data_IF_246509734902
#
_entry.id   IF_246509734902
#
_cell.length_a   1.000
_cell.length_b   1.000
_cell.length_c   1.000
_cell.angle_alpha   90.00
_cell.angle_beta   90.00
_cell.angle_gamma   90.00
#
_symmetry.space_group_name_H-M   'P 1'
#
loop_
_entity.id
_entity.type
_entity.pdbx_description
1 polymer ?
#
# COMPACT_ATOMS: atom_id res chain seq x y z
N UNK A 1 -50.31 -64.56 -10.29
CA UNK A 1 -49.30 -65.62 -9.88
C UNK A 1 -48.38 -65.73 -10.83
N UNK A 2 -47.33 -66.33 -9.95
CA UNK A 2 -45.61 -66.52 -10.98
C UNK A 2 -45.43 -65.08 -10.92
N UNK A 3 -43.59 -65.25 -10.50
CA UNK A 3 -42.75 -65.90 -9.14
C UNK A 3 -41.88 -64.70 -9.24
N UNK A 4 -41.23 -64.25 -8.18
CA UNK A 4 -40.29 -63.26 -7.57
C UNK A 4 -39.29 -64.17 -7.80
N UNK A 5 -38.16 -64.36 -8.47
CA UNK A 5 -36.62 -64.76 -8.01
C UNK A 5 -35.97 -63.51 -7.27
N UNK A 6 -35.30 -64.34 -6.37
CA UNK A 6 -34.21 -63.85 -5.18
C UNK A 6 -33.07 -63.73 -5.97
N UNK A 7 -32.17 -62.38 -5.69
CA UNK A 7 -30.70 -62.05 -6.23
C UNK A 7 -30.49 -62.17 -4.66
N UNK A 8 -29.10 -63.10 -4.54
CA UNK A 8 -28.53 -63.03 -3.40
C UNK A 8 -28.09 -61.99 -2.65
N UNK A 9 -27.57 -61.29 -1.42
CA UNK A 9 -27.29 -60.29 -0.85
C UNK A 9 -25.66 -60.76 -0.48
N UNK A 10 -24.80 -59.99 -0.90
CA UNK A 10 -22.83 -59.91 -0.92
C UNK A 10 -23.21 -59.04 0.35
N UNK A 11 -22.45 -59.92 1.87
CA UNK A 11 -21.83 -59.09 2.84
C UNK A 11 -20.14 -58.27 2.66
N UNK A 12 -20.45 -57.34 2.79
CA UNK A 12 -19.29 -56.79 2.40
C UNK A 12 -18.91 -56.69 3.96
N UNK A 13 -17.72 -57.46 4.21
CA UNK A 13 -16.89 -57.13 5.69
C UNK A 13 -16.49 -55.86 6.08
N UNK A 14 -16.47 -55.16 7.19
CA UNK A 14 -16.19 -53.94 7.28
C UNK A 14 -15.25 -54.06 8.00
N UNK A 15 -14.17 -52.91 7.50
CA UNK A 15 -13.10 -52.61 8.22
C UNK A 15 -13.06 -51.80 9.73
N UNK A 16 -12.36 -51.91 10.31
CA UNK A 16 -12.52 -50.69 11.54
C UNK A 16 -12.03 -49.76 11.33
N UNK A 17 -12.58 -48.68 11.91
CA UNK A 17 -13.06 -47.27 12.01
C UNK A 17 -11.26 -47.06 12.72
N UNK A 18 -10.70 -46.34 12.32
CA UNK A 18 -9.19 -45.95 13.51
C UNK A 18 -10.04 -44.42 14.28
N UNK A 19 -9.76 -44.50 15.46
CA UNK A 19 -10.21 -43.57 16.80
C UNK A 19 -10.21 -42.03 16.28
N UNK A 20 -10.95 -41.36 16.95
CA UNK A 20 -11.18 -39.92 16.83
C UNK A 20 -10.28 -39.32 18.12
N UNK A 21 -9.04 -39.62 18.25
CA UNK A 21 -7.88 -38.85 18.81
C UNK A 21 -6.68 -38.39 18.82
N UNK A 22 -6.34 -37.89 17.92
CA UNK A 22 -5.60 -36.45 17.56
C UNK A 22 -6.27 -34.83 17.10
N UNK A 23 -5.91 -34.00 17.82
CA UNK A 23 -6.06 -32.57 17.07
C UNK A 23 -4.98 -33.09 15.55
N UNK A 24 -6.04 -32.54 14.72
CA UNK A 24 -5.54 -32.20 13.23
C UNK A 24 -4.76 -31.33 13.81
N UNK A 25 -3.41 -31.38 13.68
CA UNK A 25 -2.47 -29.96 13.76
C UNK A 25 -2.92 -29.36 12.10
N UNK A 26 -3.78 -28.54 12.31
CA UNK A 26 -4.05 -27.56 11.35
C UNK A 26 -2.74 -27.06 10.26
N UNK A 27 -2.35 -27.84 9.56
CA UNK A 27 -1.46 -27.65 8.14
C UNK A 27 -2.03 -26.25 7.54
N UNK A 28 -1.91 -25.51 7.85
CA UNK A 28 -2.39 -24.02 7.73
C UNK A 28 -2.14 -24.08 5.79
N UNK A 29 -3.04 -24.30 5.40
CA UNK A 29 -2.78 -24.34 3.69
C UNK A 29 -2.26 -22.64 3.17
N UNK A 30 -1.10 -22.23 3.36
CA UNK A 30 -0.33 -20.90 3.09
C UNK A 30 0.43 -20.70 1.65
N UNK A 31 -1.07 -20.76 0.65
CA UNK A 31 -1.14 -21.04 -0.90
C UNK A 31 -1.82 -19.44 -1.13
N UNK A 32 -1.72 -18.32 -0.23
CA UNK A 32 -2.87 -17.64 -0.37
C UNK A 32 -2.22 -15.96 0.06
N UNK A 33 -2.89 -15.09 -0.08
CA UNK A 33 -3.10 -13.33 0.42
C UNK A 33 -2.37 -13.67 1.62
N UNK A 34 -1.71 -12.48 1.98
CA UNK A 34 -1.27 -12.32 3.12
C UNK A 34 -2.79 -11.54 3.77
N UNK A 35 -1.99 -13.05 5.05
CA UNK A 35 -3.32 -12.53 6.30
C UNK A 35 -2.67 -10.70 6.79
N UNK A 36 -4.23 -10.31 7.26
CA UNK A 36 -3.89 -8.99 7.67
C UNK A 36 -3.19 -8.99 9.27
N UNK A 37 -2.47 -9.80 9.59
CA UNK A 37 -1.67 -9.97 10.60
C UNK A 37 -0.29 -10.05 10.11
N UNK A 38 0.01 -11.03 9.16
CA UNK A 38 1.33 -10.86 8.40
C UNK A 38 1.58 -9.72 7.53
N UNK A 39 0.43 -9.15 6.99
CA UNK A 39 0.54 -7.79 6.14
C UNK A 39 1.23 -6.88 7.12
N UNK A 40 0.48 -6.42 8.51
CA UNK A 40 0.93 -5.76 9.58
C UNK A 40 2.54 -5.93 10.16
N UNK A 41 2.65 -7.31 10.22
CA UNK A 41 4.07 -7.66 10.59
C UNK A 41 5.04 -7.57 9.79
N UNK A 42 4.60 -7.82 8.11
CA UNK A 42 5.80 -7.04 7.50
C UNK A 42 6.04 -6.04 7.22
N UNK A 43 5.04 -5.05 6.86
CA UNK A 43 4.94 -3.39 7.30
C UNK A 43 5.86 -3.06 8.37
N UNK A 44 5.63 -3.63 9.41
CA UNK A 44 6.41 -3.16 10.69
C UNK A 44 8.33 -3.44 10.70
N UNK A 45 8.09 -4.88 10.23
CA UNK A 45 9.51 -4.96 10.08
C UNK A 45 10.51 -4.77 9.20
N UNK A 46 10.12 -4.09 8.09
CA UNK A 46 9.97 -3.51 6.85
C UNK A 46 10.34 -2.26 7.04
N UNK A 47 9.87 -1.23 8.07
CA UNK A 47 9.90 0.22 8.29
C UNK A 47 10.62 0.23 9.40
N UNK A 48 11.03 -0.24 10.29
CA UNK A 48 12.22 -0.39 11.25
C UNK A 48 13.44 -1.03 11.19
N UNK A 49 13.21 -1.88 9.76
CA UNK A 49 15.14 -1.93 9.19
C UNK A 49 16.00 -0.99 8.78
N UNK A 50 15.42 0.62 8.36
CA UNK A 50 16.18 1.65 8.55
C UNK A 50 16.75 1.93 9.80
N UNK A 51 16.75 1.54 10.75
CA UNK A 51 17.11 1.52 12.28
C UNK A 51 18.27 0.91 12.57
N UNK A 52 19.03 -0.19 11.44
CA UNK A 52 19.87 -0.99 11.36
C UNK A 52 20.60 -0.73 10.50
N UNK A 53 22.27 -0.41 10.38
CA UNK A 53 22.98 -0.36 9.97
C UNK A 53 23.39 -2.60 9.14
N UNK A 54 23.34 -2.82 8.09
CA UNK A 54 23.73 -3.55 7.64
C UNK A 54 23.32 -5.12 7.66
N UNK A 55 22.91 -5.78 6.81
CA UNK A 55 22.28 -6.92 6.39
C UNK A 55 21.92 -6.93 4.64
N UNK A 56 22.22 -6.72 3.91
CA UNK A 56 22.04 -7.39 2.50
C UNK A 56 22.73 -7.08 1.64
N UNK A 57 23.63 -8.50 0.97
CA UNK A 57 24.35 -8.57 -0.14
C UNK A 57 23.65 -8.03 -1.79
N UNK A 58 23.83 -6.78 -2.07
CA UNK A 58 23.72 -6.66 -3.41
C UNK A 58 24.00 -8.19 -4.26
N UNK A 59 22.96 -9.07 -4.89
CA UNK A 59 22.52 -9.51 -5.82
C UNK A 59 21.75 -9.82 -6.52
N UNK A 60 21.77 -9.08 -7.65
CA UNK A 60 21.09 -9.69 -9.23
C UNK A 60 20.18 -9.06 -9.34
N UNK A 61 20.06 -7.97 -10.26
CA UNK A 61 19.17 -7.40 -10.89
C UNK A 61 19.62 -6.24 -12.17
N UNK A 62 19.01 -6.51 -13.56
CA UNK A 62 20.06 -5.77 -14.45
C UNK A 62 19.78 -3.89 -14.38
N UNK A 63 20.73 -3.57 -14.45
CA UNK A 63 20.71 -1.90 -15.40
C UNK A 63 19.81 -0.86 -14.97
N UNK A 64 19.84 -0.79 -12.91
CA UNK A 64 19.20 0.89 -12.88
C UNK A 64 20.46 1.51 -12.38
N UNK A 65 21.00 2.44 -13.42
CA UNK A 65 21.90 3.62 -13.37
C UNK A 65 21.81 3.83 -11.66
N UNK A 66 22.99 3.84 -10.64
CA UNK A 66 23.61 3.59 -9.62
C UNK A 66 24.31 4.78 -9.25
N UNK A 67 23.12 5.62 -9.26
CA UNK A 67 23.12 7.33 -8.49
C UNK A 67 23.53 6.63 -7.07
N UNK A 68 24.69 6.37 -6.36
CA UNK A 68 24.94 6.16 -4.94
C UNK A 68 25.45 7.08 -4.58
N UNK A 69 24.38 7.84 -4.10
CA UNK A 69 25.01 9.45 -3.70
C UNK A 69 25.05 8.91 -2.20
N UNK A 70 25.91 9.11 -0.93
CA UNK A 70 26.15 8.63 0.19
C UNK A 70 24.72 9.60 0.76
N UNK A 71 23.57 8.53 1.55
CA UNK A 71 22.74 9.39 2.12
C UNK A 71 22.95 10.11 3.41
N UNK A 72 22.78 11.24 3.43
CA UNK A 72 23.21 12.28 4.31
C UNK A 72 21.99 11.90 5.62
N UNK A 73 22.15 11.49 6.56
CA UNK A 73 21.89 11.34 8.04
C UNK A 73 20.64 11.83 8.52
N UNK A 74 19.28 12.14 7.26
CA UNK A 74 17.96 12.66 7.89
C UNK A 74 17.43 10.72 7.83
N UNK A 75 17.33 9.68 8.41
CA UNK A 75 16.71 8.45 8.53
C UNK A 75 15.12 8.68 7.20
N UNK A 76 14.68 7.96 7.31
CA UNK A 76 13.44 7.24 6.49
C UNK A 76 12.27 8.74 6.84
N UNK A 77 11.60 9.17 6.31
CA UNK A 77 9.90 9.70 6.76
C UNK A 77 8.73 9.19 5.26
N UNK A 78 7.72 9.87 6.44
CA UNK A 78 6.78 9.54 5.85
C UNK A 78 5.83 10.44 5.74
N UNK A 79 4.29 10.41 4.92
CA UNK A 79 4.27 11.07 4.19
C UNK A 79 3.30 12.39 5.22
N UNK A 80 3.31 12.25 6.34
CA UNK A 80 2.99 13.35 7.76
C UNK A 80 4.04 13.81 8.14
N UNK A 81 5.46 13.39 7.72
CA UNK A 81 6.49 13.95 8.06
C UNK A 81 7.40 12.89 9.58
N UNK A 82 6.64 12.30 10.04
CA UNK A 82 7.18 11.17 10.82
C UNK A 82 8.75 10.49 10.72
N UNK A 83 8.94 9.85 11.25
CA UNK A 83 10.24 8.96 10.91
C UNK A 83 9.62 7.31 10.63
N UNK A 84 10.42 7.20 9.30
CA UNK A 84 10.44 5.53 8.95
C UNK A 84 9.24 6.20 7.75
N UNK A 85 9.69 5.48 6.60
CA UNK A 85 9.07 5.25 5.45
C UNK A 85 7.53 4.50 5.19
N UNK A 86 6.63 5.61 4.59
CA UNK A 86 5.43 5.26 4.35
C UNK A 86 5.48 4.15 3.87
N UNK A 87 4.21 2.77 4.54
CA UNK A 87 3.94 2.09 3.64
C UNK A 87 2.57 2.04 2.26
N UNK A 88 3.00 1.75 1.34
CA UNK A 88 2.27 2.17 0.75
C UNK A 88 1.44 0.38 -0.30
N UNK A 89 2.16 -0.63 -0.10
CA UNK A 89 1.56 -1.84 -0.61
C UNK A 89 2.65 -3.02 0.43
N UNK A 90 1.71 -3.96 0.31
CA UNK A 90 2.61 -5.43 1.24
C UNK A 90 1.83 -6.28 0.82
N UNK A 91 2.81 -7.71 -0.23
CA UNK A 91 1.98 -8.44 -1.08
C UNK A 91 2.61 -9.91 -0.60
N UNK A 92 2.41 -10.99 -1.10
CA UNK A 92 3.25 -12.18 -1.18
C UNK A 92 4.23 -12.24 -2.62
N UNK A 93 5.65 -12.42 -2.29
CA UNK A 93 6.55 -12.01 -3.42
C UNK A 93 5.78 -13.24 -4.60
N UNK A 94 5.91 -13.15 -5.77
CA UNK A 94 5.75 -13.65 -6.85
C UNK A 94 6.60 -15.30 -6.92
N UNK A 95 6.27 -16.51 -6.54
CA UNK A 95 6.66 -17.50 -7.03
C UNK A 95 7.94 -17.38 -7.89
N UNK A 96 9.21 -18.13 -7.65
CA UNK A 96 10.20 -18.04 -8.90
C UNK A 96 9.73 -19.40 -9.15
N UNK A 97 9.76 -19.54 -10.91
CA UNK A 97 9.25 -20.77 -12.17
C UNK A 97 9.79 -22.05 -11.46
N UNK A 98 11.06 -22.19 -10.68
CA UNK A 98 12.00 -23.64 -10.19
C UNK A 98 11.46 -23.72 -9.00
N UNK A 99 11.14 -22.63 -7.73
CA UNK A 99 11.21 -22.97 -6.55
C UNK A 99 10.08 -23.90 -5.85
N UNK A 100 10.30 -25.36 -5.86
CA UNK A 100 9.40 -26.02 -5.14
C UNK A 100 8.80 -25.44 -3.53
N UNK A 101 9.10 -24.74 -2.97
CA UNK A 101 8.92 -23.91 -2.09
C UNK A 101 9.28 -22.60 -1.56
N UNK A 102 8.22 -21.85 -2.18
CA UNK A 102 8.53 -20.37 -1.86
C UNK A 102 8.33 -20.76 -0.38
N UNK A 103 9.36 -20.09 0.37
CA UNK A 103 9.03 -20.21 1.95
C UNK A 103 7.23 -19.37 2.30
N UNK A 104 6.57 -19.90 2.99
CA UNK A 104 5.20 -19.59 3.28
C UNK A 104 5.70 -18.68 4.22
N UNK A 105 6.81 -18.10 4.70
CA UNK A 105 6.70 -16.90 5.61
C UNK A 105 7.60 -15.31 4.90
N UNK A 106 7.42 -15.30 3.38
CA UNK A 106 8.22 -14.44 2.85
C UNK A 106 6.44 -13.18 2.31
N UNK A 107 7.09 -11.70 2.55
CA UNK A 107 5.98 -10.95 2.20
C UNK A 107 7.38 -9.73 1.41
N UNK A 108 6.85 -9.10 0.04
CA UNK A 108 7.11 -8.01 -0.24
C UNK A 108 6.25 -6.72 0.08
N UNK A 109 7.13 -5.55 1.05
CA UNK A 109 6.71 -4.59 1.15
C UNK A 109 7.13 -3.29 0.23
N UNK A 110 6.23 -2.46 0.03
CA UNK A 110 7.17 -1.29 -0.84
C UNK A 110 6.40 0.11 0.24
N UNK A 111 7.69 0.80 0.47
CA UNK A 111 7.39 1.64 1.21
C UNK A 111 8.11 3.18 0.37
N UNK A 112 7.49 4.08 1.04
CA UNK A 112 7.88 5.20 0.38
C UNK A 112 8.68 6.30 1.31
N UNK A 113 9.73 6.70 1.08
CA UNK A 113 10.82 7.68 1.99
C UNK A 113 10.40 9.03 1.05
N UNK A 114 9.67 9.63 2.01
CA UNK A 114 9.98 11.42 1.47
C UNK A 114 10.52 11.75 1.90
N UNK A 115 11.81 11.36 2.43
CA UNK A 115 13.00 12.56 2.82
C UNK A 115 13.62 12.43 1.51
N UNK A 116 13.86 11.67 0.82
CA UNK A 116 14.47 11.23 -0.13
C UNK A 116 13.42 11.28 -1.68
N UNK A 117 12.38 11.17 -1.82
CA UNK A 117 11.34 10.49 -3.06
C UNK A 117 11.70 9.75 -3.11
N UNK A 118 12.03 8.41 -2.51
CA UNK A 118 12.36 7.05 -3.32
C UNK A 118 11.20 5.83 -2.86
N UNK A 119 10.77 5.61 -3.71
CA UNK A 119 10.45 4.03 -3.48
C UNK A 119 11.59 3.08 -3.14
N UNK A 120 11.03 2.42 -2.26
CA UNK A 120 11.98 1.16 -1.67
C UNK A 120 10.97 -0.19 -1.66
N UNK A 121 11.35 -0.61 -2.29
CA UNK A 121 10.97 -2.14 -2.58
C UNK A 121 11.45 -3.42 -1.56
N UNK A 122 11.36 -4.08 0.23
CA UNK A 122 11.81 -4.66 1.05
C UNK A 122 11.03 -6.15 0.36
N UNK A 123 12.04 -7.08 0.54
CA UNK A 123 11.49 -8.38 0.99
C UNK A 123 11.77 -9.03 2.60
N UNK A 124 10.88 -9.36 2.78
CA UNK A 124 11.08 -9.48 4.63
C UNK A 124 10.74 -11.13 4.98
N UNK A 125 11.49 -11.46 5.50
CA UNK A 125 11.03 -12.98 6.09
C UNK A 125 10.35 -12.57 7.68
N UNK A 126 9.35 -13.03 7.28
CA UNK A 126 8.57 -13.02 8.17
C UNK A 126 8.85 -14.14 9.67
N UNK A 127 9.60 -15.40 9.18
CA UNK A 127 9.55 -15.73 10.48
C UNK A 127 10.97 -15.55 11.42
N UNK A 128 11.91 -15.58 10.89
CA UNK A 128 13.05 -14.67 11.53
C UNK A 128 12.71 -12.95 11.62
N UNK A 129 11.62 -12.40 11.25
CA UNK A 129 11.58 -10.88 11.58
C UNK A 129 12.94 -10.12 10.97
N UNK A 130 13.29 -10.06 9.99
CA UNK A 130 14.47 -9.29 9.05
C UNK A 130 13.84 -9.35 7.64
N UNK A 131 14.75 -8.24 7.15
CA UNK A 131 14.83 -8.06 5.53
C UNK A 131 15.42 -8.80 5.03
N UNK A 132 15.28 -9.80 4.10
CA UNK A 132 16.23 -10.33 3.63
C UNK A 132 16.88 -9.38 1.80
N UNK A 133 16.26 -8.93 0.68
CA UNK A 133 16.56 -7.76 0.62
C UNK A 133 15.80 -6.31 0.38
N UNK A 134 16.79 -5.50 -0.21
CA UNK A 134 15.80 -3.64 -0.38
C UNK A 134 16.62 -3.08 -1.69
N UNK A 135 15.82 -2.75 -2.41
CA UNK A 135 15.53 -2.09 -3.56
C UNK A 135 14.97 -0.59 -3.26
N UNK A 136 15.47 0.32 -4.49
CA UNK A 136 15.58 1.79 -4.11
C UNK A 136 15.14 1.86 -5.39
N UNK A 137 13.70 3.04 -6.21
CA UNK A 137 13.90 3.60 -7.09
C UNK A 137 13.19 4.63 -6.73
N UNK A 138 13.65 5.67 -7.94
CA UNK A 138 13.37 7.44 -8.36
C UNK A 138 12.16 7.00 -9.27
N UNK A 139 10.91 7.85 -9.22
CA UNK A 139 10.54 8.74 -10.63
C UNK A 139 9.45 7.68 -10.74
N UNK A 140 8.87 6.32 -9.83
CA UNK A 140 8.03 5.41 -9.90
C UNK A 140 7.16 5.75 -8.59
N UNK A 141 5.80 6.13 -9.38
CA UNK A 141 4.69 6.13 -8.68
C UNK A 141 3.41 5.15 -8.26
N UNK A 142 3.48 4.64 -7.60
CA UNK A 142 2.41 3.76 -7.29
C UNK A 142 1.02 4.51 -6.91
N UNK A 143 0.22 3.72 -7.18
CA UNK A 143 -1.37 4.21 -6.32
C UNK A 143 -1.05 4.37 -4.65
N UNK A 144 -1.47 6.08 -4.58
CA UNK A 144 -1.68 6.40 -3.17
C UNK A 144 -2.34 5.53 -2.00
N UNK A 145 -1.77 5.30 -0.86
CA UNK A 145 -2.93 4.71 0.52
C UNK A 145 -3.92 5.52 0.91
N UNK A 146 -4.65 4.45 1.58
CA UNK A 146 -5.89 6.06 2.38
C UNK A 146 -5.43 6.53 3.30
N UNK A 147 -4.23 6.55 3.81
CA UNK A 147 -3.13 7.74 4.83
C UNK A 147 -2.99 8.47 3.95
N UNK A 148 -1.88 7.67 2.59
CA UNK A 148 -1.63 9.43 1.98
C UNK A 148 -2.64 10.35 1.43
N UNK A 149 -3.79 9.66 1.26
CA UNK A 149 -5.16 10.60 0.78
C UNK A 149 -5.59 11.02 2.13
N UNK A 150 -5.81 10.86 3.19
CA UNK A 150 -5.92 12.14 4.71
C UNK A 150 -4.92 12.71 4.96
N UNK A 151 -3.55 12.65 4.43
CA UNK A 151 -2.72 13.38 4.60
C UNK A 151 -2.77 14.67 3.93
N UNK A 152 -3.02 14.47 2.10
CA UNK A 152 -3.69 15.12 1.50
C UNK A 152 -4.37 16.19 1.39
N UNK A 153 -5.55 15.43 2.53
CA UNK A 153 -6.55 16.30 2.97
C UNK A 153 -6.14 17.20 3.82
N UNK A 154 -5.31 17.02 4.67
CA UNK A 154 -4.54 17.68 6.36
C UNK A 154 -4.50 19.31 5.13
N UNK A 155 -3.09 19.14 4.08
CA UNK A 155 -2.37 19.76 3.19
C UNK A 155 -3.78 21.18 2.90
N UNK A 156 -5.06 20.63 2.23
CA UNK A 156 -5.68 21.11 1.65
C UNK A 156 -6.49 22.24 2.80
N UNK A 157 -6.85 21.23 3.87
CA UNK A 157 -7.67 21.98 5.13
C UNK A 157 -7.01 23.25 5.69
N UNK A 158 -5.33 23.14 5.40
CA UNK A 158 -4.28 23.51 5.99
C UNK A 158 -4.19 24.62 5.27
N UNK A 159 -4.36 24.86 3.56
CA UNK A 159 -4.22 25.75 2.94
C UNK A 159 -5.25 26.78 3.30
N UNK A 160 -4.77 28.23 2.92
CA UNK A 160 -5.35 29.34 3.14
C UNK A 160 -6.61 29.47 2.11
N UNK A 161 -6.12 29.11 1.34
CA UNK A 161 -6.92 29.51 -0.03
C UNK A 161 -7.79 28.09 -0.19
N UNK A 162 -7.75 27.43 -0.15
CA UNK A 162 -8.78 26.22 -0.56
C UNK A 162 -9.23 25.41 0.85
N UNK A 163 -8.61 25.07 1.65
CA UNK A 163 -8.98 24.71 3.07
C UNK A 163 -10.66 25.48 3.16
N UNK A 164 -10.78 26.93 3.32
CA UNK A 164 -12.39 27.14 3.37
C UNK A 164 -13.50 26.58 2.44
N UNK A 165 -13.04 27.26 1.38
CA UNK A 165 -14.23 25.95 0.17
C UNK A 165 -14.54 24.56 0.39
N UNK A 166 -13.39 23.88 0.87
CA UNK A 166 -13.46 22.59 1.21
C UNK A 166 -14.46 22.15 2.51
N UNK A 167 -14.13 22.88 3.20
CA UNK A 167 -15.25 23.51 4.63
C UNK A 167 -16.64 23.65 4.22
N UNK A 168 -17.09 24.77 3.22
CA UNK A 168 -17.95 25.44 3.19
C UNK A 168 -18.55 24.12 2.51
N UNK A 169 -18.05 23.74 1.46
CA UNK A 169 -18.35 22.41 0.52
C UNK A 169 -18.99 21.17 1.84
N UNK A 170 -18.79 20.84 2.47
CA UNK A 170 -18.85 20.17 3.42
C UNK A 170 -19.75 20.47 4.32
N UNK A 171 -19.99 22.01 4.74
CA UNK A 171 -20.96 22.59 5.48
C UNK A 171 -22.25 22.46 4.55
N UNK A 172 -22.58 22.97 3.95
CA UNK A 172 -23.61 23.37 3.02
C UNK A 172 -24.32 22.15 2.86
N UNK A 173 -23.58 20.78 2.84
CA UNK A 173 -24.73 19.32 2.50
C UNK A 173 -24.90 18.82 3.78
N UNK A 174 -24.16 18.83 5.43
CA UNK A 174 -24.34 18.30 6.69
C UNK A 174 -24.76 19.05 7.15
N UNK A 175 -24.34 20.66 7.57
CA UNK A 175 -24.69 21.58 8.65
C UNK A 175 -24.10 21.68 9.89
N UNK A 176 -22.70 20.65 9.47
CA UNK A 176 -21.27 20.62 10.21
C UNK A 176 -20.26 20.99 9.66
N UNK A 177 -19.03 21.37 10.81
CA UNK A 177 -17.71 21.68 10.21
C UNK A 177 -17.12 20.72 9.70
N UNK A 178 -16.28 20.63 8.91
CA UNK A 178 -15.27 19.52 8.35
C UNK A 178 -13.76 19.87 9.64
N UNK A 179 -13.39 19.14 10.25
CA UNK A 179 -12.62 19.08 11.42
C UNK A 179 -11.58 17.81 10.63
N UNK A 180 -11.76 17.00 10.23
CA UNK A 180 -11.10 15.73 9.98
C UNK A 180 -11.63 14.96 8.99
N UNK A 181 -9.95 14.53 8.04
CA UNK A 181 -9.98 13.81 6.71
C UNK A 181 -10.83 12.16 7.21
N UNK A 182 -10.99 12.23 8.49
CA UNK A 182 -11.82 11.28 8.51
C UNK A 182 -13.30 11.16 8.38
N UNK A 183 -14.01 12.22 8.16
CA UNK A 183 -15.20 12.78 8.15
C UNK A 183 -15.31 12.49 6.60
N UNK A 184 -14.66 12.13 5.73
CA UNK A 184 -14.97 11.80 4.38
C UNK A 184 -14.47 10.73 3.71
N UNK A 185 -15.29 10.53 2.51
CA UNK A 185 -14.81 8.60 1.89
C UNK A 185 -13.68 9.31 1.31
N UNK A 186 -12.61 8.53 0.93
CA UNK A 186 -11.20 9.28 0.05
C UNK A 186 -10.78 8.22 -0.56
N UNK A 187 -11.06 8.23 -2.35
CA UNK A 187 -9.68 7.78 -3.12
C UNK A 187 -8.64 8.67 -3.98
N UNK A 188 -7.60 8.26 -3.70
CA UNK A 188 -6.78 9.28 -4.51
C UNK A 188 -6.43 8.27 -5.84
N UNK A 189 -5.47 9.32 -6.68
CA UNK A 189 -4.41 8.84 -7.70
C UNK A 189 -3.33 10.03 -7.77
N UNK A 190 -2.16 8.76 -8.24
CA UNK A 190 -0.87 9.63 -8.66
C UNK A 190 -0.97 10.74 -9.83
N UNK A 191 -0.24 11.50 -9.52
CA UNK A 191 -0.62 13.14 -10.52
C UNK A 191 1.28 12.81 -10.86
N UNK A 192 1.36 13.17 -12.60
CA UNK A 192 2.59 13.12 -13.05
C UNK A 192 2.04 14.58 -13.98
N UNK A 193 3.52 15.09 -13.38
CA UNK A 193 3.12 16.44 -14.34
C UNK A 193 3.25 17.12 -15.39
N UNK A 194 3.75 15.88 -16.10
CA UNK A 194 3.59 15.68 -18.02
C UNK A 194 2.11 15.70 -17.96
N UNK A 195 1.00 15.67 -17.14
CA UNK A 195 -0.55 15.68 -17.78
C UNK A 195 -1.17 17.11 -17.60
N UNK A 196 -0.29 18.44 -16.88
CA UNK A 196 -1.01 19.53 -16.28
C UNK A 196 0.24 20.43 -17.92
N UNK A 197 0.70 19.87 -18.77
CA UNK A 197 1.52 20.77 -19.81
C UNK A 197 0.53 21.32 -20.79
N UNK A 198 0.56 22.66 -21.07
CA UNK A 198 -0.33 23.45 -21.35
C UNK A 198 -1.44 24.14 -20.85
N UNK A 199 -1.62 23.63 -19.68
CA UNK A 199 -3.04 24.57 -18.49
C UNK A 199 -2.23 25.54 -17.56
N UNK A 200 -2.76 26.37 -17.53
CA UNK A 200 -2.25 27.45 -16.08
C UNK A 200 -2.43 26.27 -14.70
N UNK A 201 -1.20 27.18 -14.33
CA UNK A 201 -0.59 26.13 -13.29
C UNK A 201 0.29 25.18 -13.34
N UNK A 202 0.62 24.64 -14.82
CA UNK A 202 1.23 23.70 -15.14
C UNK A 202 2.71 23.71 -14.27
N UNK A 203 3.74 25.12 -14.00
CA UNK A 203 4.81 24.94 -13.38
C UNK A 203 4.98 24.59 -12.17
N UNK A 204 3.85 24.87 -11.40
CA UNK A 204 3.44 24.45 -10.04
C UNK A 204 3.44 23.03 -9.68
N UNK A 205 3.32 22.11 -10.51
CA UNK A 205 3.51 20.98 -10.80
C UNK A 205 4.25 20.43 -11.39
N UNK A 206 5.29 20.92 -11.78
CA UNK A 206 6.20 20.56 -13.04
C UNK A 206 7.21 19.04 -12.20
N UNK A 207 7.07 19.26 -10.66
CA UNK A 207 8.00 18.27 -10.38
C UNK A 207 6.95 17.02 -9.88
N UNK A 208 6.47 17.00 -10.17
CA UNK A 208 5.05 15.95 -9.68
C UNK A 208 5.77 14.32 -10.67
N UNK A 209 5.53 13.54 -9.92
CA UNK A 209 6.64 12.78 -10.98
C UNK A 209 8.17 11.92 -10.20
N UNK A 210 9.00 13.51 -9.87
CA UNK A 210 9.54 13.21 -9.18
C UNK A 210 9.60 13.55 -7.69
N UNK A 211 8.52 14.33 -7.42
CA UNK A 211 7.84 14.11 -5.73
C UNK A 211 6.67 13.56 -6.20
N UNK A 212 6.01 12.95 -4.67
CA UNK A 212 5.05 12.43 -4.88
C UNK A 212 3.64 13.42 -4.73
N UNK A 213 2.93 13.61 -6.15
CA UNK A 213 2.09 14.07 -6.06
C UNK A 213 0.57 13.16 -6.37
N UNK A 214 -0.59 13.46 -5.50
CA UNK A 214 -1.69 13.01 -5.56
C UNK A 214 -2.84 13.94 -6.08
N UNK A 215 -4.34 13.72 -7.05
CA UNK A 215 -4.42 14.42 -7.41
C UNK A 215 -6.12 13.20 -6.07
N UNK A 216 -7.27 13.92 -5.82
CA UNK A 216 -7.92 13.03 -5.09
C UNK A 216 -9.41 13.18 -5.37
N UNK A 217 -10.06 12.67 -5.02
CA UNK A 217 -11.87 11.76 -5.42
C UNK A 217 -12.03 12.28 -3.57
N UNK A 218 -12.62 13.15 -3.58
CA UNK A 218 -13.59 13.27 -1.87
C UNK A 218 -15.17 13.36 -2.58
N UNK A 219 -15.83 12.36 -1.67
CA UNK A 219 -16.83 12.36 -1.29
C UNK A 219 -17.42 12.45 0.11
N UNK A 220 -18.61 13.29 0.46
CA UNK A 220 -19.47 13.29 1.61
C UNK A 220 -19.83 11.63 1.87
N UNK A 221 -20.08 11.32 3.38
CA UNK A 221 -20.67 9.90 3.73
C UNK A 221 -22.28 10.44 3.21
N UNK A 222 -23.03 9.32 2.43
CA UNK A 222 -24.25 9.84 2.16
C UNK A 222 -24.32 10.77 1.22
N UNK A 223 -23.83 11.88 1.09
CA UNK A 223 -23.70 13.10 -0.08
C UNK A 223 -23.25 12.78 -1.35
N UNK A 224 -23.08 14.27 -1.84
CA UNK A 224 -22.18 14.36 -3.63
C UNK A 224 -20.47 14.71 -3.12
N UNK A 225 -20.37 14.39 -4.07
CA UNK A 225 -18.85 14.74 -4.19
C UNK A 225 -18.38 16.28 -4.20
N UNK A 226 -17.12 16.24 -3.57
CA UNK A 226 -16.56 18.22 -3.82
C UNK A 226 -15.58 18.10 -4.87
N UNK A 227 -16.17 18.90 -5.42
CA UNK A 227 -15.28 19.32 -6.17
C UNK A 227 -13.52 19.54 -6.41
N UNK A 228 -12.49 18.19 -6.55
CA UNK A 228 -11.21 18.50 -6.31
C UNK A 228 -10.63 18.30 -7.40
N UNK A 229 -11.22 17.97 -8.79
CA UNK A 229 -10.55 17.72 -9.77
C UNK A 229 -9.68 18.70 -10.68
N UNK A 230 -9.68 20.32 -9.89
CA UNK A 230 -8.23 20.96 -10.21
C UNK A 230 -7.24 20.82 -8.93
N UNK A 231 -7.54 20.31 -8.00
CA UNK A 231 -6.47 20.48 -6.79
C UNK A 231 -5.76 19.25 -7.44
N UNK A 232 -4.33 19.67 -7.31
CA UNK A 232 -3.13 18.80 -7.31
C UNK A 232 -2.21 19.30 -5.45
N UNK A 233 -2.23 18.06 -5.12
CA UNK A 233 -1.32 17.82 -3.90
C UNK A 233 0.20 17.05 -4.09
N UNK A 234 0.95 18.20 -3.34
CA UNK A 234 2.38 17.59 -3.82
C UNK A 234 2.54 16.92 -2.30
N UNK A 235 2.60 15.73 -2.00
CA UNK A 235 2.85 15.29 -0.51
C UNK A 235 4.09 15.12 0.03
N UNK A 236 4.91 15.28 -0.99
CA UNK A 236 6.77 15.78 -0.85
C UNK A 236 6.88 16.83 -0.04
N UNK A 237 6.29 18.24 -1.13
CA UNK A 237 6.66 19.44 -0.32
C UNK A 237 5.68 20.14 0.30
N UNK A 238 4.74 19.01 0.62
CA UNK A 238 3.09 19.60 1.59
C UNK A 238 2.33 20.77 1.03
N UNK A 239 2.43 21.01 0.14
CA UNK A 239 1.52 21.93 -0.49
C UNK A 239 0.82 21.45 -1.58
N UNK A 240 -0.78 22.13 -2.04
CA UNK A 240 -1.46 22.09 -2.91
C UNK A 240 -1.49 23.23 -4.07
N UNK A 241 -1.46 22.97 -5.32
CA UNK A 241 -1.89 23.90 -6.22
C UNK A 241 -2.91 23.40 -7.31
N UNK A 242 -3.63 24.43 -7.59
CA UNK A 242 -4.51 24.75 -8.44
C UNK A 242 -4.00 24.92 -10.14
N UNK A 243 -4.60 23.37 -10.86
CA UNK A 243 -4.05 23.58 -12.43
C UNK A 243 -5.63 23.51 -12.95
N UNK A 244 -5.36 24.63 -14.21
CA UNK A 244 -6.98 24.74 -15.05
C UNK A 244 -7.28 25.47 -14.56
N UNK A 245 -7.25 26.97 -15.44
CA UNK A 245 -8.19 28.37 -15.96
C UNK A 245 -7.95 28.05 -16.82
#
# INVERSE_FOLDING_TARGET
>A
MLAGGAIAALRTAGSPAPDPSHPAAAIASHTGRLTPDESRAASRIAVDAATRPGTAPARGGQDVKKDARKDTGGGERNAAGGSGAEPLDTRRPPRAKSASSAPDGRAEVQLYDYASDTLITRLVDLRAGTVLDSARQRGVQPPPTLAEAREAVKIVLADRRLGPGMRDSYASQTGRRLTSPSQLLLQGMSFLGSRAKGVDGARQVSRCGEHRCVQLFVRIPGGKWIDTSRIIIDLSARHAAVIGL
#
